data_IF_574641317098
#
_entry.id   IF_574641317098
#
_cell.length_a   1.000
_cell.length_b   1.000
_cell.length_c   1.000
_cell.angle_alpha   90.00
_cell.angle_beta   90.00
_cell.angle_gamma   90.00
#
_symmetry.space_group_name_H-M   'P 1'
#
loop_
_entity.id
_entity.type
_entity.pdbx_description
1 polymer ?
#
# COMPACT_ATOMS: atom_id res chain seq x y z
N UNK A 1 -27.46 -3.25 -5.44
CA UNK A 1 -27.72 -4.22 -5.91
C UNK A 1 -25.93 -4.85 -5.26
N UNK A 2 -25.99 -5.60 -4.06
CA UNK A 2 -24.94 -6.31 -4.47
C UNK A 2 -24.77 -8.05 -4.48
N UNK A 3 -23.91 -8.18 -5.60
CA UNK A 3 -23.25 -9.26 -6.45
C UNK A 3 -22.67 -10.45 -5.05
N UNK A 4 -23.09 -11.05 -4.24
CA UNK A 4 -22.77 -11.70 -3.11
C UNK A 4 -21.21 -12.61 -4.35
N UNK A 5 -19.99 -12.09 -4.25
CA UNK A 5 -18.95 -13.17 -4.95
C UNK A 5 -19.39 -14.70 -4.17
N UNK A 6 -19.66 -15.62 -4.88
CA UNK A 6 -19.56 -16.59 -3.93
C UNK A 6 -18.17 -17.10 -4.03
N UNK A 7 -17.95 -16.97 -2.42
CA UNK A 7 -16.12 -17.41 -2.48
C UNK A 7 -16.15 -18.82 -3.12
N UNK A 8 -15.22 -19.35 -4.21
CA UNK A 8 -14.48 -20.52 -3.80
C UNK A 8 -13.44 -21.05 -3.14
N UNK A 9 -14.00 -22.09 -2.20
CA UNK A 9 -13.17 -22.83 -0.80
C UNK A 9 -11.62 -22.63 -1.74
N UNK A 10 -11.56 -23.31 -3.23
CA UNK A 10 -10.76 -23.81 -3.86
C UNK A 10 -9.75 -22.78 -4.18
N UNK A 11 -8.70 -22.65 -3.71
CA UNK A 11 -7.51 -21.45 -4.47
C UNK A 11 -7.30 -21.53 -5.58
N UNK A 12 -6.93 -20.62 -6.37
CA UNK A 12 -6.45 -20.68 -7.78
C UNK A 12 -4.88 -21.32 -7.66
N UNK A 13 -4.44 -21.30 -8.74
CA UNK A 13 -3.09 -22.01 -8.74
C UNK A 13 -1.76 -20.60 -8.76
N UNK A 14 -2.80 -19.67 -8.94
CA UNK A 14 -2.05 -17.90 -8.62
C UNK A 14 -2.14 -17.98 -6.86
N UNK A 15 -3.20 -18.08 -6.17
CA UNK A 15 -3.11 -18.17 -4.72
C UNK A 15 -2.56 -19.37 -4.11
N UNK A 16 -2.67 -20.44 -4.22
CA UNK A 16 -1.43 -21.38 -4.17
C UNK A 16 -0.35 -21.30 -4.39
N UNK A 17 -0.10 -20.38 -5.18
CA UNK A 17 1.83 -20.18 -5.72
C UNK A 17 2.11 -18.75 -4.48
N UNK A 18 1.06 -18.06 -4.42
CA UNK A 18 1.63 -16.57 -3.54
C UNK A 18 1.47 -17.57 -1.60
N UNK A 19 0.19 -18.33 -1.39
CA UNK A 19 0.51 -18.96 -0.25
C UNK A 19 1.64 -19.85 -0.36
N UNK A 20 1.96 -20.64 -0.66
CA UNK A 20 3.37 -21.83 -0.72
C UNK A 20 4.19 -20.49 -0.31
N UNK A 21 4.51 -19.35 -1.65
CA UNK A 21 6.05 -18.97 -1.77
C UNK A 21 6.19 -18.11 0.23
N UNK A 22 4.81 -17.96 -0.05
CA UNK A 22 4.54 -17.18 1.86
C UNK A 22 5.04 -18.42 2.93
N UNK A 23 4.67 -18.79 2.64
CA UNK A 23 5.43 -19.97 3.46
C UNK A 23 6.50 -20.46 3.50
N UNK A 24 7.15 -21.00 2.67
CA UNK A 24 8.59 -20.95 2.30
C UNK A 24 9.27 -19.61 2.87
N UNK A 25 8.71 -18.50 2.44
CA UNK A 25 8.91 -17.57 3.43
C UNK A 25 9.41 -17.21 5.01
N UNK A 26 8.67 -18.06 5.54
CA UNK A 26 8.36 -18.28 7.09
C UNK A 26 7.46 -17.68 7.67
N UNK A 27 6.13 -17.72 6.52
CA UNK A 27 4.78 -17.41 6.51
C UNK A 27 4.81 -15.59 6.71
N UNK A 28 5.88 -14.99 6.34
CA UNK A 28 5.55 -13.40 6.62
C UNK A 28 6.64 -13.19 5.37
N UNK A 29 6.15 -11.55 4.59
CA UNK A 29 7.33 -11.08 3.73
C UNK A 29 6.15 -9.03 3.51
N UNK A 30 7.41 -8.92 3.76
CA UNK A 30 7.36 -7.40 3.81
C UNK A 30 6.56 -6.53 2.81
N UNK A 31 6.90 -7.28 1.71
CA UNK A 31 5.94 -6.49 0.31
C UNK A 31 5.45 -7.51 -0.43
N UNK A 32 4.74 -7.46 -1.47
CA UNK A 32 3.79 -7.90 -2.49
C UNK A 32 4.62 -8.48 -3.74
N UNK A 33 5.37 -6.97 -3.56
CA UNK A 33 6.51 -7.04 -5.00
C UNK A 33 7.63 -7.82 -4.58
N UNK A 34 7.85 -8.25 -3.65
CA UNK A 34 9.66 -8.77 -2.69
C UNK A 34 8.94 -10.49 -2.88
N UNK A 35 7.58 -11.13 -2.65
CA UNK A 35 7.64 -12.06 -2.86
C UNK A 35 7.90 -12.77 -4.10
N UNK A 36 8.56 -13.96 -4.11
CA UNK A 36 9.00 -14.61 -5.54
C UNK A 36 8.14 -15.16 -5.76
N UNK A 37 7.26 -15.21 -6.69
CA UNK A 37 6.07 -16.05 -6.85
C UNK A 37 6.48 -16.87 -8.37
N UNK A 38 6.80 -17.66 -8.26
CA UNK A 38 7.08 -18.32 -9.06
C UNK A 38 6.08 -18.73 -10.92
N UNK A 39 4.83 -18.41 -10.36
CA UNK A 39 4.22 -17.95 -12.13
C UNK A 39 4.09 -16.86 -12.15
N UNK A 40 4.09 -17.43 -13.38
CA UNK A 40 4.50 -16.19 -14.24
C UNK A 40 2.85 -15.15 -14.12
N UNK A 41 2.62 -14.12 -13.59
CA UNK A 41 1.75 -13.37 -13.20
C UNK A 41 1.69 -11.86 -13.37
N UNK A 42 0.81 -11.20 -13.37
CA UNK A 42 0.98 -9.73 -13.86
C UNK A 42 0.57 -9.10 -11.92
N UNK A 43 0.97 -8.08 -11.52
CA UNK A 43 1.14 -7.41 -10.39
C UNK A 43 -0.41 -7.45 -9.94
N UNK A 44 -0.91 -7.19 -10.98
CA UNK A 44 -2.41 -6.57 -10.67
C UNK A 44 -3.18 -7.88 -10.37
N UNK A 45 -2.75 -8.59 -10.78
CA UNK A 45 -3.36 -10.49 -11.19
C UNK A 45 -3.05 -10.96 -9.30
N UNK A 46 -1.69 -10.62 -8.87
CA UNK A 46 -1.39 -10.77 -7.55
C UNK A 46 -2.12 -10.22 -6.68
N UNK A 47 -2.07 -9.00 -7.04
CA UNK A 47 -2.84 -8.12 -5.71
C UNK A 47 -4.35 -8.59 -5.69
N UNK A 48 -4.86 -8.83 -6.90
CA UNK A 48 -6.67 -9.75 -7.09
C UNK A 48 -6.05 -10.86 -6.41
N UNK A 49 -5.40 -11.60 -6.84
CA UNK A 49 -5.08 -13.02 -5.59
C UNK A 49 -5.10 -12.84 -3.75
N UNK A 50 -4.41 -11.75 -3.79
CA UNK A 50 -4.39 -11.69 -2.42
C UNK A 50 -5.62 -11.00 -1.40
N UNK A 51 -6.44 -10.19 -2.52
CA UNK A 51 -8.00 -10.07 -1.98
C UNK A 51 -8.54 -11.10 -2.05
N UNK A 52 -8.63 -11.72 -2.41
CA UNK A 52 -9.16 -13.27 -2.60
C UNK A 52 -8.51 -14.27 -1.52
N UNK A 53 -7.59 -14.24 -1.07
CA UNK A 53 -6.98 -15.07 -0.10
C UNK A 53 -7.47 -14.35 1.13
N UNK A 54 -7.58 -12.96 1.23
CA UNK A 54 -7.83 -12.39 2.52
C UNK A 54 -9.31 -12.67 3.01
N UNK A 55 -10.16 -12.71 1.49
CA UNK A 55 -11.47 -12.94 1.48
C UNK A 55 -11.81 -14.46 2.09
N UNK A 56 -10.73 -15.04 1.98
CA UNK A 56 -11.01 -16.72 2.55
C UNK A 56 -10.73 -16.62 3.68
N UNK A 57 -9.97 -15.97 4.37
CA UNK A 57 -9.19 -16.16 5.60
C UNK A 57 -8.01 -16.54 5.98
N UNK A 58 -6.97 -16.59 4.32
CA UNK A 58 -5.84 -17.78 4.65
C UNK A 58 -4.41 -16.42 4.67
N UNK A 59 -5.02 -15.10 4.33
CA UNK A 59 -3.64 -14.37 4.60
C UNK A 59 -4.07 -13.24 4.88
N UNK A 60 -3.74 -12.38 5.66
CA UNK A 60 -3.44 -11.12 5.90
C UNK A 60 -2.59 -9.87 5.31
N UNK A 61 -2.79 -8.95 5.25
CA UNK A 61 -1.98 -7.46 4.78
C UNK A 61 -2.47 -6.38 5.28
N UNK A 62 -1.39 -5.30 5.31
CA UNK A 62 -1.48 -3.90 5.12
C UNK A 62 -1.43 -3.16 3.85
N UNK A 63 -2.10 -2.23 4.24
CA UNK A 63 -1.53 -1.26 2.81
C UNK A 63 -0.96 0.01 3.09
N UNK A 64 0.18 0.55 2.27
CA UNK A 64 1.35 1.56 2.58
C UNK A 64 0.53 2.43 1.07
N UNK A 65 0.38 3.49 1.31
CA UNK A 65 0.54 4.84 0.18
C UNK A 65 1.87 4.75 -0.63
N UNK A 66 1.83 4.33 -1.87
CA UNK A 66 2.84 4.43 -3.14
C UNK A 66 3.11 4.95 -3.66
N UNK A 67 1.87 5.83 -4.21
CA UNK A 67 2.27 6.85 -5.28
C UNK A 67 0.68 7.91 -5.01
N UNK A 68 1.50 9.81 -5.09
CA UNK A 68 0.28 10.85 -4.52
C UNK A 68 1.12 11.83 -4.89
N UNK A 69 0.25 12.65 -4.68
CA UNK A 69 0.80 14.27 -5.32
C UNK A 69 -0.47 15.17 -4.76
N UNK A 70 -0.35 16.34 -4.73
CA UNK A 70 -1.09 17.67 -4.65
C UNK A 70 -2.43 17.81 -5.05
N UNK A 71 -3.42 18.09 -4.16
CA UNK A 71 -4.27 18.45 -4.37
C UNK A 71 -4.57 20.22 -5.17
N UNK A 72 -5.42 20.18 -5.75
CA UNK A 72 -6.35 22.17 -5.91
C UNK A 72 -5.68 22.24 -4.69
N UNK A 73 -5.98 21.91 -3.41
CA UNK A 73 -5.84 22.53 -2.15
C UNK A 73 -4.51 22.87 -1.71
N UNK A 74 -4.08 21.35 -1.98
CA UNK A 74 -2.54 21.48 -1.31
C UNK A 74 -1.38 22.35 -1.92
N UNK A 75 -1.75 22.61 -3.40
CA UNK A 75 -1.37 23.41 -4.55
C UNK A 75 -1.32 25.06 -4.10
N UNK A 76 -2.59 25.44 -4.27
CA UNK A 76 -3.00 26.80 -3.37
C UNK A 76 -2.19 27.08 -2.03
N UNK A 77 -2.20 26.05 -1.36
CA UNK A 77 -1.95 26.13 0.04
C UNK A 77 -0.19 27.10 0.06
N UNK A 78 0.21 25.88 -0.83
CA UNK A 78 1.76 25.91 -0.99
C UNK A 78 2.33 27.16 -1.88
N UNK A 79 0.95 28.37 -2.54
CA UNK A 79 1.45 29.43 -3.19
C UNK A 79 0.53 30.51 -2.07
N UNK A 80 0.18 30.49 -1.10
CA UNK A 80 -0.39 31.72 0.08
C UNK A 80 0.47 31.87 0.98
N UNK A 81 1.05 33.29 0.98
CA UNK A 81 2.57 33.81 1.81
C UNK A 81 1.68 33.52 3.50
N UNK A 82 1.19 32.19 3.76
CA UNK A 82 0.79 32.51 5.23
C UNK A 82 1.78 32.13 6.07
N UNK A 83 2.23 33.37 7.11
CA UNK A 83 2.78 33.51 8.66
C UNK A 83 2.95 32.14 9.08
N UNK A 84 1.43 31.65 9.09
CA UNK A 84 1.16 30.55 10.01
C UNK A 84 0.26 29.35 9.18
N UNK A 85 1.44 28.05 9.13
CA UNK A 85 0.75 27.15 7.86
C UNK A 85 0.48 26.05 9.31
N UNK A 86 -0.62 25.58 8.52
CA UNK A 86 -1.66 24.31 9.19
C UNK A 86 -1.21 22.80 9.15
N UNK A 87 0.42 23.25 8.71
CA UNK A 87 1.19 22.14 8.76
C UNK A 87 2.73 21.68 9.35
N UNK A 88 2.96 20.85 9.63
CA UNK A 88 4.41 20.75 10.33
C UNK A 88 5.82 21.29 9.44
N UNK A 89 6.89 21.26 9.63
CA UNK A 89 7.63 21.69 8.80
C UNK A 89 7.88 20.10 7.58
N UNK A 90 7.86 19.28 8.01
CA UNK A 90 8.05 18.15 7.54
C UNK A 90 6.92 17.72 6.56
N UNK A 91 6.08 17.94 7.24
CA UNK A 91 5.21 18.04 5.77
C UNK A 91 4.89 18.97 5.00
N UNK A 92 5.52 20.57 4.49
CA UNK A 92 5.54 21.44 4.27
C UNK A 92 6.91 20.86 2.74
N UNK A 93 8.31 19.85 3.65
CA UNK A 93 8.49 19.51 3.21
C UNK A 93 8.19 18.02 1.87
N UNK A 94 7.32 17.35 2.46
CA UNK A 94 6.54 16.71 1.43
C UNK A 94 5.83 17.31 0.21
N UNK A 95 4.63 18.66 0.84
CA UNK A 95 4.23 19.07 -0.09
C UNK A 95 5.11 19.77 -1.26
N UNK A 96 6.23 20.41 -0.71
CA UNK A 96 7.14 20.98 -1.55
C UNK A 96 7.82 19.80 -3.08
N UNK A 97 7.77 18.36 -2.08
CA UNK A 97 8.62 17.29 -3.11
C UNK A 97 7.49 16.72 -3.96
N UNK A 98 5.81 17.33 -3.49
CA UNK A 98 5.09 17.00 -5.18
C UNK A 98 4.86 18.41 -5.98
N UNK A 99 5.36 18.80 -6.09
CA UNK A 99 5.20 20.59 -7.02
C UNK A 99 5.94 19.94 -8.79
N UNK A 100 6.32 18.76 -8.92
CA UNK A 100 7.05 18.09 -10.13
C UNK A 100 5.82 17.10 -10.47
N UNK A 101 4.97 17.23 -9.49
CA UNK A 101 4.15 15.69 -9.71
C UNK A 101 3.66 14.38 -8.94
N UNK A 102 3.28 13.85 -9.68
CA UNK A 102 2.75 12.35 -8.72
C UNK A 102 4.65 12.11 -8.36
N UNK A 103 4.48 11.31 -7.16
CA UNK A 103 6.08 11.03 -6.73
C UNK A 103 5.45 9.15 -5.40
N UNK A 104 6.67 9.19 -5.15
CA UNK A 104 6.68 7.95 -4.85
C UNK A 104 7.35 8.32 -2.95
N UNK A 105 6.72 7.42 -1.70
CA UNK A 105 7.44 8.28 -0.60
C UNK A 105 9.08 8.06 -0.11
N UNK A 106 9.47 7.24 -1.38
CA UNK A 106 11.25 7.14 -1.59
C UNK A 106 11.28 8.52 -2.40
N UNK A 107 10.77 9.27 -3.07
CA UNK A 107 11.42 10.59 -3.56
C UNK A 107 11.24 11.69 -2.61
N UNK A 108 10.58 11.75 -1.34
CA UNK A 108 10.10 12.61 -0.34
C UNK A 108 11.59 12.87 -0.27
N UNK A 109 11.56 14.46 0.23
CA UNK A 109 13.01 15.22 0.83
C UNK A 109 13.41 14.39 1.92
N UNK A 110 15.19 13.56 1.57
CA UNK A 110 15.75 13.25 2.84
C UNK A 110 15.71 13.99 4.27
N UNK A 111 15.54 14.92 4.64
CA UNK A 111 15.21 15.70 6.14
C UNK A 111 14.04 14.97 6.44
N UNK A 112 13.18 14.49 5.90
CA UNK A 112 11.96 13.26 6.64
C UNK A 112 12.11 12.02 6.55
N UNK A 113 12.50 11.70 8.08
CA UNK A 113 12.50 10.74 8.18
C UNK A 113 11.90 9.41 7.61
N UNK A 114 12.80 8.34 7.15
CA UNK A 114 11.80 7.41 6.18
C UNK A 114 10.73 6.90 6.99
N UNK A 115 10.74 6.24 8.42
CA UNK A 115 10.25 5.62 9.12
C UNK A 115 8.79 6.75 9.36
N UNK A 116 8.73 8.52 9.18
CA UNK A 116 7.96 8.91 9.32
C UNK A 116 6.70 9.39 8.68
N UNK A 117 7.84 8.87 7.48
CA UNK A 117 6.67 9.10 6.05
C UNK A 117 5.77 8.43 5.41
N UNK A 118 5.09 7.38 6.03
CA UNK A 118 3.62 6.77 5.82
C UNK A 118 2.99 7.52 6.19
N UNK A 119 3.19 7.69 8.08
CA UNK A 119 2.54 8.59 9.00
C UNK A 119 2.31 10.24 8.53
N UNK A 120 2.94 10.48 7.78
CA UNK A 120 2.78 11.78 7.81
C UNK A 120 1.90 12.11 5.87
N UNK A 121 2.20 11.27 4.92
CA UNK A 121 1.59 11.03 3.73
C UNK A 121 0.02 10.34 3.80
N UNK A 122 -0.13 9.51 5.57
CA UNK A 122 -1.70 9.68 5.60
C UNK A 122 -2.52 10.62 6.31
N UNK A 123 -1.68 11.09 6.81
CA UNK A 123 -2.36 12.71 8.00
C UNK A 123 -2.54 13.71 6.83
N UNK A 124 -1.60 14.16 5.56
CA UNK A 124 -1.85 14.84 4.86
C UNK A 124 -3.13 14.41 3.78
N UNK A 125 -3.41 12.91 3.42
CA UNK A 125 -4.30 12.64 2.50
C UNK A 125 -5.92 12.60 3.33
N UNK A 126 -5.43 12.41 4.69
CA UNK A 126 -7.17 12.76 5.47
C UNK A 126 -7.11 14.54 5.51
N UNK A 127 -6.34 15.45 5.52
CA UNK A 127 -6.55 16.66 5.63
C UNK A 127 -6.74 17.42 4.08
N UNK A 128 -7.22 16.18 2.99
CA UNK A 128 -6.97 16.69 1.61
C UNK A 128 -5.93 17.42 0.94
N UNK A 129 -4.67 17.71 0.85
CA UNK A 129 -3.93 18.07 0.91
C UNK A 129 -3.37 17.33 -0.06
N UNK A 130 -3.19 16.17 -0.51
CA UNK A 130 -2.33 15.18 -1.31
C UNK A 130 -3.87 14.43 -1.69
N UNK A 131 -3.64 13.84 -2.44
CA UNK A 131 -4.62 12.44 -3.10
C UNK A 131 -3.26 11.78 -3.57
N UNK A 132 -4.01 10.58 -3.03
CA UNK A 132 -3.24 8.89 -3.40
C UNK A 132 -3.79 8.35 -4.26
N UNK A 133 -2.93 8.09 -5.01
CA UNK A 133 -3.10 7.42 -6.51
C UNK A 133 -3.14 5.91 -6.30
N UNK A 134 -2.03 5.40 -5.75
CA UNK A 134 -2.05 3.71 -5.62
C UNK A 134 -1.45 3.43 -4.13
N UNK A 135 -1.91 2.70 -3.97
CA UNK A 135 -1.58 1.79 -2.43
C UNK A 135 -0.63 0.63 -3.10
N UNK A 136 -0.08 -0.32 -2.11
CA UNK A 136 0.78 -1.25 -2.64
C UNK A 136 0.13 -2.36 -1.02
N UNK A 137 0.26 -3.45 -1.14
CA UNK A 137 0.26 -4.74 -0.44
C UNK A 137 1.72 -4.59 0.25
N UNK A 138 1.61 -4.88 1.58
CA UNK A 138 3.00 -4.51 3.12
C UNK A 138 2.39 -5.79 3.96
N UNK A 139 2.99 -6.23 4.44
CA UNK A 139 3.14 -6.85 5.55
C UNK A 139 2.63 -8.08 5.21
N UNK A 140 2.76 -9.12 4.53
CA UNK A 140 1.86 -10.17 4.20
C UNK A 140 2.17 -11.03 4.91
N UNK A 141 1.25 -11.63 6.17
CA UNK A 141 1.33 -12.90 6.52
C UNK A 141 0.30 -13.81 6.47
N UNK A 142 0.62 -15.46 6.42
CA UNK A 142 -0.45 -16.03 6.41
C UNK A 142 -1.11 -16.30 7.56
N UNK A 143 -2.13 -15.96 7.69
CA UNK A 143 -3.09 -16.43 9.14
C UNK A 143 -2.84 -18.18 9.27
N UNK A 144 -3.70 -18.68 10.60
CA UNK A 144 -3.37 -19.75 10.91
C UNK A 144 -4.06 -20.85 10.52
N UNK A 145 -5.22 -20.06 9.73
CA UNK A 145 -6.01 -21.00 8.40
C UNK A 145 -5.31 -21.31 7.20
N UNK A 146 -4.28 -19.91 6.93
CA UNK A 146 -3.78 -20.28 5.84
C UNK A 146 -2.75 -21.02 5.71
N UNK A 147 -2.03 -21.21 6.97
CA UNK A 147 -1.05 -22.05 7.54
C UNK A 147 -1.53 -23.45 7.52
N UNK A 148 -2.74 -23.87 8.41
CA UNK A 148 -3.24 -25.20 7.97
C UNK A 148 -3.89 -25.66 6.78
N UNK A 149 -4.00 -25.30 5.81
CA UNK A 149 -4.33 -25.45 4.17
C UNK A 149 -3.28 -25.89 3.90
N UNK A 150 -2.04 -25.10 4.06
CA UNK A 150 -0.40 -25.82 3.55
C UNK A 150 0.19 -26.84 4.01
N UNK A 151 -0.82 -27.36 5.29
CA UNK A 151 0.34 -28.43 5.72
C UNK A 151 -0.80 -30.03 5.24
#
# INVERSE_FOLDING_TARGET
>A
MSATQTTSLVPTPLELAILGQLKAAGGACAALTALPVERKSSMRQRVKACHQLQAKGWLDYDYEIAQFGLTLTGKTLLKLDLSVWPVTPDELLILRSCLGGRIHPRQIHRRVSVGDRQRLVERLARQGLIVVYRRAIVNLHLTTEGSRYLE
#
